data_IF_732235614000
#
_entry.id   IF_732235614000
#
_cell.length_a   1.000
_cell.length_b   1.000
_cell.length_c   1.000
_cell.angle_alpha   90.00
_cell.angle_beta   90.00
_cell.angle_gamma   90.00
#
_symmetry.space_group_name_H-M   'P 1'
#
loop_
_entity.id
_entity.type
_entity.pdbx_description
1 polymer ?
#
# COMPACT_ATOMS: atom_id res chain seq x y z
N UNK A 1 14.91 -0.13 23.80
CA UNK A 1 13.52 -0.89 23.27
C UNK A 1 14.55 -1.87 22.11
N UNK A 2 14.57 -3.61 22.13
CA UNK A 2 15.05 -4.04 21.37
C UNK A 2 14.53 -3.64 19.99
N UNK A 3 14.89 -3.78 18.99
CA UNK A 3 14.17 -3.19 17.54
C UNK A 3 13.44 -4.52 16.98
N UNK A 4 12.00 -4.21 17.17
CA UNK A 4 11.01 -5.06 16.74
C UNK A 4 11.78 -5.82 14.66
N UNK A 5 12.28 -4.78 14.40
CA UNK A 5 12.75 -4.92 12.67
C UNK A 5 14.50 -5.01 12.46
N UNK A 6 14.51 -5.95 11.86
CA UNK A 6 16.11 -6.67 11.49
C UNK A 6 16.43 -4.86 10.59
N UNK A 7 15.67 -3.69 9.96
CA UNK A 7 16.04 -2.90 9.50
C UNK A 7 16.06 -1.97 10.23
N UNK A 8 17.52 -1.24 10.50
CA UNK A 8 18.06 0.23 11.05
C UNK A 8 18.32 0.99 10.23
N UNK A 9 17.39 2.25 9.83
CA UNK A 9 17.57 3.39 9.23
C UNK A 9 16.57 4.69 9.81
N UNK A 10 17.37 5.92 9.03
CA UNK A 10 16.57 6.59 9.35
C UNK A 10 16.68 7.67 7.93
N UNK A 11 15.07 8.96 7.81
CA UNK A 11 15.20 9.42 6.45
C UNK A 11 16.33 10.14 6.78
N UNK A 12 16.94 10.48 7.40
CA UNK A 12 18.27 11.45 7.45
C UNK A 12 19.09 11.29 7.02
N UNK A 13 20.02 9.36 7.55
CA UNK A 13 20.80 8.56 6.90
C UNK A 13 20.76 8.50 5.17
N UNK A 14 20.22 8.79 4.36
CA UNK A 14 19.60 8.56 2.99
C UNK A 14 19.67 7.41 2.69
N UNK A 15 19.28 7.04 1.70
CA UNK A 15 18.38 5.49 1.51
C UNK A 15 19.69 5.29 0.34
N UNK A 16 19.77 3.67 0.59
CA UNK A 16 19.70 2.52 1.74
C UNK A 16 20.65 2.85 2.83
N UNK A 17 20.00 2.46 3.69
CA UNK A 17 20.95 2.47 4.88
C UNK A 17 22.62 1.98 4.63
N UNK A 18 23.45 1.99 5.42
CA UNK A 18 24.65 1.28 5.00
C UNK A 18 24.34 -0.20 5.16
N UNK A 19 24.77 -1.06 4.83
CA UNK A 19 25.55 -2.23 4.75
C UNK A 19 24.09 -3.26 3.56
N UNK A 20 23.24 -2.44 2.97
CA UNK A 20 22.63 -3.10 1.89
C UNK A 20 23.15 -3.40 0.99
N UNK A 21 23.32 -4.80 0.45
CA UNK A 21 23.95 -4.98 -1.01
C UNK A 21 23.10 -4.96 -1.98
N UNK A 22 23.52 -3.81 -2.92
CA UNK A 22 23.25 -3.20 -4.08
C UNK A 22 23.12 -4.51 -5.17
N UNK A 23 22.45 -5.19 -6.11
CA UNK A 23 22.79 -5.61 -6.86
C UNK A 23 22.75 -5.51 -8.45
N UNK A 24 22.33 -4.03 -8.81
CA UNK A 24 22.02 -2.86 -9.70
C UNK A 24 20.92 -3.27 -10.54
N UNK A 25 20.29 -4.46 -10.19
CA UNK A 25 18.46 -4.41 -10.88
C UNK A 25 17.92 -3.16 -10.73
N UNK A 26 17.01 -2.62 -11.49
CA UNK A 26 16.56 -1.72 -11.66
C UNK A 26 14.84 -1.51 -11.52
N UNK A 27 14.25 -1.11 -11.04
CA UNK A 27 13.28 -0.61 -10.39
C UNK A 27 12.56 0.71 -10.90
N UNK A 28 11.37 0.83 -11.63
CA UNK A 28 10.22 2.12 -11.64
C UNK A 28 9.11 1.86 -11.03
N UNK A 29 8.44 3.06 -10.52
CA UNK A 29 7.47 2.88 -9.79
C UNK A 29 6.43 3.82 -10.44
N UNK A 30 5.13 3.30 -10.75
CA UNK A 30 3.54 3.89 -10.70
C UNK A 30 2.75 3.87 -9.26
N UNK A 31 2.36 5.23 -9.18
CA UNK A 31 1.33 5.73 -8.02
C UNK A 31 2.11 5.63 -7.02
N UNK A 32 3.57 5.89 -6.56
CA UNK A 32 4.42 6.17 -5.85
C UNK A 32 3.72 6.12 -4.29
N UNK A 33 3.05 7.65 -4.67
CA UNK A 33 2.85 7.98 -3.19
C UNK A 33 3.72 8.53 -2.06
N UNK A 34 4.11 8.59 -1.35
CA UNK A 34 5.03 8.67 0.01
C UNK A 34 5.96 7.69 -0.30
N UNK A 35 6.14 7.06 -0.97
CA UNK A 35 7.31 5.85 -1.27
C UNK A 35 7.56 4.65 -0.32
N UNK A 36 6.90 4.37 -0.09
CA UNK A 36 6.42 2.81 1.00
C UNK A 36 6.98 1.72 0.06
N UNK A 37 6.61 1.70 -1.17
CA UNK A 37 7.34 0.65 -2.02
C UNK A 37 8.33 0.93 -2.03
N UNK A 38 8.82 1.90 -2.96
CA UNK A 38 10.49 2.51 -3.24
C UNK A 38 11.34 1.96 -2.13
N UNK A 39 10.65 2.23 -0.93
CA UNK A 39 11.55 2.25 0.40
C UNK A 39 11.73 0.58 0.56
N UNK A 40 11.14 -0.24 0.38
CA UNK A 40 10.82 -1.73 0.32
C UNK A 40 11.93 -2.75 -0.81
N UNK A 41 12.36 -1.66 -1.96
CA UNK A 41 12.63 -2.63 -2.63
C UNK A 41 14.47 -1.63 -2.53
N UNK A 42 14.45 -0.37 -2.45
CA UNK A 42 15.98 -0.27 -1.75
C UNK A 42 16.83 -1.11 -1.10
N UNK A 43 15.62 -1.26 0.37
CA UNK A 43 16.25 -1.94 1.29
C UNK A 43 16.54 -3.69 0.50
N UNK A 44 15.53 -4.05 -0.19
CA UNK A 44 15.77 -5.30 -1.17
C UNK A 44 17.24 -5.35 -2.42
N UNK A 45 18.12 -3.92 -2.21
CA UNK A 45 19.03 -3.79 -2.64
C UNK A 45 19.03 -3.32 -4.05
N UNK A 46 17.75 -2.86 -4.78
CA UNK A 46 17.46 -2.80 -6.05
C UNK A 46 17.58 -0.84 -6.17
N UNK A 47 17.84 -0.50 -7.40
CA UNK A 47 18.25 0.75 -7.28
C UNK A 47 17.03 1.56 -8.62
N UNK A 48 15.86 1.84 -7.06
CA UNK A 48 15.07 2.37 -7.67
C UNK A 48 15.23 3.91 -8.29
N UNK A 49 14.64 3.90 -9.86
CA UNK A 49 15.03 4.88 -10.60
C UNK A 49 13.96 6.12 -10.31
N UNK A 50 12.95 6.20 -9.79
CA UNK A 50 11.83 6.91 -8.85
C UNK A 50 10.67 6.51 -10.06
N UNK A 51 9.68 7.32 -10.32
CA UNK A 51 8.09 7.22 -10.69
C UNK A 51 7.52 8.09 -10.87
N UNK A 52 6.15 7.65 -11.15
CA UNK A 52 5.04 8.55 -11.72
C UNK A 52 3.90 9.04 -10.38
N UNK A 53 3.52 10.10 -10.06
CA UNK A 53 2.76 10.83 -9.08
C UNK A 53 2.09 11.78 -9.36
N UNK A 54 0.94 11.67 -9.38
CA UNK A 54 -0.40 12.57 -10.12
C UNK A 54 -0.02 14.34 -9.23
N UNK A 55 -0.38 13.87 -7.63
CA UNK A 55 -0.16 14.62 -7.11
C UNK A 55 1.02 15.27 -6.49
N UNK A 56 1.06 16.58 -6.83
CA UNK A 56 2.22 17.79 -7.01
C UNK A 56 3.15 17.67 -5.08
N UNK A 57 1.80 17.63 -4.03
CA UNK A 57 2.29 18.09 -2.87
C UNK A 57 3.34 16.41 -2.27
N UNK A 58 2.47 15.24 -2.87
CA UNK A 58 3.12 14.03 -2.05
C UNK A 58 4.27 13.67 -2.89
N UNK A 59 4.45 13.99 -4.43
CA UNK A 59 5.37 13.61 -5.09
C UNK A 59 6.50 15.09 -4.98
N UNK A 60 6.57 16.14 -4.11
CA UNK A 60 7.42 16.68 -3.34
C UNK A 60 7.76 16.22 -2.18
N UNK A 61 7.01 15.35 -1.05
CA UNK A 61 7.50 14.76 -0.02
C UNK A 61 8.28 13.23 -0.45
N UNK A 62 8.18 12.74 -1.44
CA UNK A 62 8.77 11.54 -2.29
C UNK A 62 9.87 12.17 -2.69
N UNK A 63 10.40 13.49 -3.58
CA UNK A 63 11.38 13.68 -3.87
C UNK A 63 12.27 14.00 -2.50
N UNK A 64 12.05 15.04 -1.76
CA UNK A 64 12.46 14.91 -0.32
C UNK A 64 13.35 13.97 0.19
N UNK A 65 12.36 12.20 0.42
CA UNK A 65 12.82 11.54 1.04
C UNK A 65 14.09 10.20 -0.17
N UNK A 66 13.41 10.05 -1.05
CA UNK A 66 13.97 9.32 -2.27
C UNK A 66 15.04 9.92 -3.13
N UNK A 67 15.07 11.14 -3.18
CA UNK A 67 15.59 11.40 -4.56
C UNK A 67 16.00 10.92 -5.86
N UNK A 68 14.95 10.97 -6.37
CA UNK A 68 14.76 10.47 -8.05
C UNK A 68 15.56 10.83 -8.99
N UNK A 69 15.70 9.37 -9.45
CA UNK A 69 16.22 10.24 -10.93
C UNK A 69 15.72 10.66 -11.85
N UNK A 70 14.62 9.99 -11.94
CA UNK A 70 13.36 10.10 -12.99
C UNK A 70 12.09 10.61 -11.79
N UNK A 71 11.49 11.30 -12.08
CA UNK A 71 10.24 12.14 -11.76
C UNK A 71 9.46 12.80 -12.60
N UNK A 72 8.29 11.92 -12.44
CA UNK A 72 6.98 12.74 -13.76
C UNK A 72 5.47 12.80 -12.79
N UNK A 73 5.44 14.13 -12.58
CA UNK A 73 4.69 14.75 -11.61
C UNK A 73 3.33 14.91 -13.12
N UNK A 74 2.58 13.91 -12.91
CA UNK A 74 1.48 13.68 -13.84
C UNK A 74 0.52 12.77 -13.84
N UNK A 75 -0.87 12.51 -14.63
CA UNK A 75 -1.56 11.67 -14.56
C UNK A 75 -0.86 10.26 -15.67
N UNK A 76 -1.16 9.44 -14.96
CA UNK A 76 -0.20 8.24 -15.91
C UNK A 76 -0.71 7.79 -17.28
N UNK A 77 -1.82 8.30 -17.56
CA UNK A 77 -1.92 7.93 -18.97
C UNK A 77 -1.56 9.05 -19.90
N UNK A 78 -1.24 10.44 -19.53
CA UNK A 78 -0.29 11.40 -20.04
C UNK A 78 1.10 10.52 -20.30
N UNK A 79 1.82 10.03 -19.01
CA UNK A 79 3.35 9.32 -19.25
C UNK A 79 2.94 8.39 -20.13
N UNK A 80 2.07 7.67 -20.35
CA UNK A 80 1.71 6.50 -21.12
C UNK A 80 1.84 6.93 -22.72
N UNK A 81 1.35 8.48 -23.32
CA UNK A 81 1.71 8.68 -24.18
C UNK A 81 2.70 9.85 -24.94
N UNK A 82 3.96 9.86 -23.49
CA UNK A 82 5.08 10.19 -23.76
C UNK A 82 6.25 9.54 -24.91
N UNK A 83 6.69 10.35 -25.43
CA UNK A 83 7.96 9.76 -26.29
C UNK A 83 9.70 9.65 -26.54
N UNK A 84 9.58 10.72 -25.11
CA UNK A 84 10.86 11.43 -24.69
C UNK A 84 11.49 10.69 -23.33
N UNK A 85 10.97 9.47 -22.97
CA UNK A 85 11.08 8.69 -21.73
C UNK A 85 12.38 8.16 -22.28
N UNK A 86 13.66 8.12 -21.31
CA UNK A 86 14.97 7.42 -21.08
C UNK A 86 14.76 5.99 -21.36
N UNK A 87 16.23 5.65 -22.57
CA UNK A 87 16.27 4.31 -22.90
C UNK A 87 16.33 3.50 -21.45
N UNK A 88 16.61 3.53 -20.00
CA UNK A 88 16.79 3.28 -19.33
C UNK A 88 16.11 2.36 -18.15
N UNK A 89 13.97 3.54 -19.35
CA UNK A 89 12.94 3.09 -18.80
C UNK A 89 12.73 1.46 -19.69
N UNK A 90 12.88 1.63 -20.71
CA UNK A 90 12.56 0.62 -21.51
C UNK A 90 13.78 -0.94 -20.92
N UNK A 91 14.57 -0.74 -19.94
CA UNK A 91 15.37 -1.90 -19.36
C UNK A 91 15.22 -2.01 -18.07
N UNK A 92 14.17 -1.94 -17.88
CA UNK A 92 13.32 -2.57 -16.28
C UNK A 92 13.84 -4.05 -15.99
N UNK A 93 14.29 -3.82 -14.76
CA UNK A 93 14.31 -5.17 -14.23
C UNK A 93 12.60 -5.62 -13.53
N UNK A 94 12.45 -4.34 -13.01
CA UNK A 94 10.95 -4.29 -12.10
C UNK A 94 10.21 -3.31 -12.61
N UNK A 95 8.84 -3.39 -12.94
CA UNK A 95 8.15 -2.30 -12.79
C UNK A 95 7.09 -2.28 -11.96
N UNK A 96 6.92 -1.44 -10.84
CA UNK A 96 6.10 -1.52 -9.38
C UNK A 96 4.68 -0.77 -10.19
N UNK A 97 3.66 -1.18 -9.51
CA UNK A 97 2.27 0.01 -9.33
C UNK A 97 1.33 -0.87 -8.45
N UNK A 98 0.39 0.75 -7.82
CA UNK A 98 -0.52 0.29 -6.77
C UNK A 98 -1.63 1.32 -7.35
N UNK A 99 -2.31 1.11 -8.22
CA UNK A 99 -3.69 1.93 -8.92
C UNK A 99 -4.65 1.78 -7.98
N UNK A 100 -5.10 2.75 -7.82
CA UNK A 100 -6.27 2.79 -6.61
C UNK A 100 -7.64 2.04 -7.29
N UNK A 101 -8.16 1.63 -5.98
CA UNK A 101 -9.13 0.99 -6.57
C UNK A 101 -10.08 1.21 -5.37
N UNK A 102 -10.86 2.10 -5.30
CA UNK A 102 -12.11 2.78 -4.64
C UNK A 102 -12.98 2.19 -4.93
N UNK A 103 -13.20 1.56 -5.83
CA UNK A 103 -14.62 0.87 -6.08
C UNK A 103 -14.53 -0.67 -5.69
N UNK A 104 -13.27 -1.11 -5.04
CA UNK A 104 -13.31 -2.67 -4.92
C UNK A 104 -12.83 -2.49 -3.11
N UNK A 105 -12.60 -1.66 -2.49
CA UNK A 105 -12.64 -1.44 -0.91
C UNK A 105 -13.46 -1.78 -0.49
N UNK A 106 -13.12 -3.01 0.56
CA UNK A 106 -14.38 -3.06 1.53
C UNK A 106 -14.61 -1.87 2.65
N UNK A 107 -14.22 -0.95 2.66
CA UNK A 107 -13.99 0.96 2.87
C UNK A 107 -14.55 1.38 2.91
N UNK A 108 -15.17 1.17 1.07
CA UNK A 108 -15.90 2.18 0.29
C UNK A 108 -17.18 1.88 0.06
N UNK A 109 -18.05 2.69 -0.55
CA UNK A 109 -19.45 2.65 -1.34
C UNK A 109 -19.53 1.43 -2.06
N UNK A 110 -19.70 0.28 -1.81
CA UNK A 110 -19.36 -1.08 -3.59
C UNK A 110 -20.91 -0.29 -4.02
N UNK A 111 -20.23 -0.52 -5.45
CA UNK A 111 -21.39 -0.53 -6.62
C UNK A 111 -21.65 1.15 -7.14
N UNK A 112 -22.00 1.49 -6.10
CA UNK A 112 -22.80 3.11 -6.35
C UNK A 112 -21.94 4.03 -7.00
N UNK A 113 -20.42 3.40 -7.22
CA UNK A 113 -19.42 4.92 -7.44
C UNK A 113 -18.84 4.00 -8.81
N UNK A 114 -19.21 3.00 -9.35
CA UNK A 114 -18.65 2.32 -10.47
C UNK A 114 -19.05 3.90 -12.31
N UNK A 115 -18.01 3.91 -12.47
CA UNK A 115 -18.07 5.04 -13.52
C UNK A 115 -18.17 6.59 -13.57
N UNK A 116 -18.24 6.48 -12.15
CA UNK A 116 -18.33 8.11 -11.98
C UNK A 116 -16.74 8.87 -11.61
N UNK A 117 -16.89 9.54 -11.85
CA UNK A 117 -15.69 10.82 -11.55
C UNK A 117 -15.73 10.93 -10.21
N UNK A 118 -14.69 10.70 -9.49
CA UNK A 118 -13.79 10.90 -8.26
C UNK A 118 -13.10 12.20 -8.17
N UNK A 119 -13.13 12.79 -6.95
CA UNK A 119 -11.92 13.57 -6.36
C UNK A 119 -10.70 13.31 -5.59
N UNK A 120 -9.94 12.82 -5.59
CA UNK A 120 -8.83 12.59 -4.27
C UNK A 120 -8.68 13.83 -3.91
N UNK A 121 -8.96 14.29 -2.37
CA UNK A 121 -8.32 15.58 -1.62
C UNK A 121 -8.77 16.62 -2.71
N UNK A 122 -8.95 17.61 -1.94
CA UNK A 122 -8.81 18.83 -1.91
C UNK A 122 -7.65 19.47 -3.27
N UNK A 123 -8.36 19.82 -4.30
CA UNK A 123 -7.37 20.04 -5.32
C UNK A 123 -6.77 19.15 -6.44
N UNK A 124 -7.66 18.04 -6.23
CA UNK A 124 -6.76 16.97 -7.71
C UNK A 124 -7.77 17.16 -8.84
N UNK A 125 -7.57 16.96 -9.85
CA UNK A 125 -8.68 16.74 -11.02
C UNK A 125 -9.51 15.38 -10.81
N UNK A 126 -10.40 15.26 -11.54
CA UNK A 126 -11.75 14.48 -11.36
C UNK A 126 -11.31 13.43 -11.92
N UNK A 127 -11.14 12.28 -11.32
CA UNK A 127 -10.55 10.89 -12.34
C UNK A 127 -11.77 9.91 -12.02
N UNK A 128 -11.65 8.88 -13.49
CA UNK A 128 -12.38 7.99 -13.41
C UNK A 128 -11.12 6.70 -12.90
N UNK A 129 -11.29 6.02 -11.89
CA UNK A 129 -10.29 5.21 -11.11
C UNK A 129 -10.40 3.68 -11.79
N UNK A 130 -11.56 3.21 -12.29
CA UNK A 130 -11.96 1.77 -12.50
C UNK A 130 -11.21 1.39 -13.41
N UNK A 131 -10.85 2.42 -14.63
CA UNK A 131 -9.86 1.95 -15.56
C UNK A 131 -7.94 2.14 -15.16
N UNK A 132 -7.35 2.68 -13.99
CA UNK A 132 -6.27 3.15 -13.92
C UNK A 132 -5.58 1.90 -14.09
N UNK A 133 -6.16 0.87 -13.58
CA UNK A 133 -5.64 -0.48 -13.18
C UNK A 133 -5.29 -1.01 -14.94
N UNK A 134 -5.99 -0.89 -15.85
CA UNK A 134 -5.94 -1.06 -16.97
C UNK A 134 -4.88 0.02 -17.38
N UNK A 135 -4.63 0.89 -17.14
CA UNK A 135 -3.80 2.31 -17.80
C UNK A 135 -2.43 1.54 -17.07
N UNK A 136 -2.51 0.91 -15.89
CA UNK A 136 -1.03 0.45 -15.59
C UNK A 136 -0.77 -0.86 -16.17
N UNK A 137 -1.06 -1.27 -16.87
CA UNK A 137 -1.50 -2.75 -17.84
C UNK A 137 -0.63 -2.25 -18.75
N UNK A 138 -1.14 -1.55 -19.50
CA UNK A 138 -1.10 -0.06 -20.89
C UNK A 138 0.66 0.24 -20.41
N UNK A 139 1.05 0.44 -19.17
CA UNK A 139 2.74 1.45 -18.64
C UNK A 139 3.62 -0.23 -18.63
N UNK A 140 2.99 -1.00 -18.26
CA UNK A 140 3.74 -2.77 -18.40
C UNK A 140 4.04 -3.24 -20.22
N UNK A 141 2.86 -2.77 -20.88
CA UNK A 141 3.08 -2.98 -22.66
C UNK A 141 3.47 -2.03 -22.95
N UNK A 142 4.17 -0.84 -22.41
CA UNK A 142 4.96 0.19 -23.28
C UNK A 142 6.26 -0.28 -23.06
N UNK A 143 6.63 -0.17 -21.42
CA UNK A 143 8.11 -0.47 -20.93
C UNK A 143 8.79 -1.14 -20.76
N UNK A 144 7.29 -2.82 -21.13
CA UNK A 144 8.08 -4.10 -20.99
C UNK A 144 9.32 -4.44 -19.79
N UNK A 145 8.98 -4.47 -18.48
CA UNK A 145 9.90 -5.00 -17.49
C UNK A 145 10.05 -6.32 -17.61
N UNK A 146 10.95 -6.79 -17.44
CA UNK A 146 11.67 -8.51 -17.11
C UNK A 146 9.94 -8.81 -15.77
N UNK A 147 9.92 -7.93 -15.15
CA UNK A 147 8.86 -8.64 -13.78
C UNK A 147 8.13 -7.19 -13.91
N UNK A 148 6.86 -7.23 -13.64
CA UNK A 148 5.83 -6.57 -13.45
C UNK A 148 5.02 -6.54 -12.64
N UNK A 149 4.83 -5.87 -11.19
CA UNK A 149 4.08 -6.35 -9.72
C UNK A 149 2.96 -4.52 -9.82
N UNK A 150 1.40 -5.74 -9.44
CA UNK A 150 0.25 -4.89 -9.38
C UNK A 150 -0.11 -5.42 -8.24
N UNK A 151 0.21 -4.14 -6.98
CA UNK A 151 -0.48 -4.54 -5.46
C UNK A 151 -1.82 -3.61 -6.01
N UNK A 152 -2.76 -4.52 -5.62
CA UNK A 152 -4.47 -4.30 -5.08
C UNK A 152 -5.06 -4.82 -3.90
N UNK A 153 -6.07 -4.48 -3.38
CA UNK A 153 -7.21 -4.44 -1.82
C UNK A 153 -7.39 -5.99 -2.38
N UNK A 154 -7.64 -6.81 -1.23
CA UNK A 154 -8.39 -8.03 -1.15
C UNK A 154 -9.50 -8.41 -1.90
N UNK A 155 -10.44 -6.92 -1.87
CA UNK A 155 -11.68 -6.71 -2.29
C UNK A 155 -11.55 -7.09 -4.00
N UNK A 156 -10.50 -6.56 -4.61
CA UNK A 156 -10.29 -6.98 -6.34
C UNK A 156 -10.83 -8.60 -6.50
N UNK A 157 -10.14 -9.77 -5.96
CA UNK A 157 -10.46 -11.07 -6.17
C UNK A 157 -11.68 -11.76 -5.23
N UNK A 158 -12.48 -11.01 -4.94
CA UNK A 158 -14.05 -10.91 -4.47
C UNK A 158 -15.03 -10.63 -5.13
N UNK A 159 -15.96 -10.88 -4.97
CA UNK A 159 -17.51 -10.37 -5.74
C UNK A 159 -17.67 -10.25 -7.41
N UNK A 160 -18.06 -9.25 -7.52
CA UNK A 160 -18.60 -8.86 -9.14
C UNK A 160 -16.55 -8.22 -9.75
N UNK A 161 -15.99 -7.82 -8.41
CA UNK A 161 -14.52 -7.23 -8.97
C UNK A 161 -13.47 -8.67 -9.59
N UNK A 162 -14.09 -9.71 -9.65
CA UNK A 162 -13.21 -10.87 -10.01
C UNK A 162 -13.38 -10.98 -11.72
N UNK A 163 -13.83 -10.22 -11.85
CA UNK A 163 -14.16 -9.84 -13.55
C UNK A 163 -13.33 -9.28 -13.86
N UNK A 164 -12.66 -8.26 -12.98
CA UNK A 164 -11.45 -7.14 -13.71
C UNK A 164 -10.06 -7.84 -12.98
N UNK A 165 -10.08 -8.91 -11.96
CA UNK A 165 -8.61 -9.44 -11.74
C UNK A 165 -8.91 -10.48 -12.61
N UNK A 166 -9.84 -11.17 -13.21
CA UNK A 166 -9.11 -11.79 -14.73
C UNK A 166 -8.99 -10.94 -15.97
N UNK A 167 -9.39 -10.33 -16.14
CA UNK A 167 -9.08 -9.36 -17.22
C UNK A 167 -7.65 -8.64 -17.20
N UNK A 168 -7.27 -8.30 -16.38
CA UNK A 168 -5.76 -7.96 -15.88
C UNK A 168 -4.99 -8.89 -16.01
N UNK A 169 -5.59 -10.33 -16.00
CA UNK A 169 -4.68 -11.51 -15.96
C UNK A 169 -4.51 -11.77 -17.56
N UNK A 170 -5.36 -11.89 -18.53
CA UNK A 170 -6.05 -11.79 -19.83
C UNK A 170 -5.10 -11.39 -20.43
N UNK A 171 -5.09 -9.64 -20.05
CA UNK A 171 -4.06 -8.71 -20.65
C UNK A 171 -2.48 -8.97 -20.56
N UNK A 172 -2.56 -9.08 -19.11
CA UNK A 172 -0.65 -9.50 -18.84
C UNK A 172 -0.84 -10.66 -19.69
N UNK A 173 -1.38 -12.06 -20.24
CA UNK A 173 -0.70 -12.63 -21.17
C UNK A 173 -0.25 -12.37 -22.29
N UNK A 174 -1.56 -11.24 -22.85
CA UNK A 174 -1.78 -10.97 -24.18
C UNK A 174 -0.45 -10.17 -24.60
N UNK A 175 0.30 -9.32 -23.74
CA UNK A 175 1.35 -8.88 -24.01
C UNK A 175 2.15 -9.86 -23.51
N UNK A 176 2.82 -11.17 -23.34
CA UNK A 176 3.63 -12.15 -23.28
C UNK A 176 3.94 -12.30 -22.36
N UNK A 177 3.23 -12.22 -21.13
CA UNK A 177 3.61 -12.21 -19.62
C UNK A 177 2.81 -13.37 -19.08
N UNK A 178 3.63 -14.52 -18.16
CA UNK A 178 3.31 -15.56 -17.15
C UNK A 178 2.73 -14.80 -15.91
N UNK A 179 1.06 -14.72 -15.11
CA UNK A 179 1.20 -14.22 -14.35
C UNK A 179 0.79 -15.40 -13.67
N UNK A 180 0.96 -15.22 -12.19
CA UNK A 180 0.96 -15.59 -10.90
C UNK A 180 0.13 -14.44 -9.85
N UNK A 181 -0.74 -14.79 -9.32
CA UNK A 181 -1.46 -14.05 -8.46
C UNK A 181 -1.95 -14.48 -6.88
N UNK A 182 -1.10 -13.61 -6.04
CA UNK A 182 -1.18 -14.04 -4.29
C UNK A 182 -2.27 -13.19 -3.87
N UNK A 183 -2.38 -14.14 -2.80
CA UNK A 183 -3.49 -12.77 -1.26
C UNK A 183 -2.40 -13.10 -0.26
N UNK A 184 -1.54 -12.14 0.10
CA UNK A 184 -0.76 -11.70 1.55
C UNK A 184 -1.16 -11.17 2.53
N UNK A 185 -0.72 -11.64 3.71
CA UNK A 185 -1.03 -11.05 4.55
C UNK A 185 0.05 -10.31 5.16
N UNK A 186 0.49 -9.12 5.68
CA UNK A 186 1.47 -8.20 6.32
C UNK A 186 2.06 -9.12 7.59
N UNK A 187 1.18 -9.38 8.46
CA UNK A 187 1.38 -9.49 9.61
C UNK A 187 1.93 -11.59 9.92
N UNK A 188 2.03 -11.77 8.29
CA UNK A 188 2.87 -13.25 8.49
C UNK A 188 4.52 -12.86 7.65
N UNK A 189 4.70 -11.16 7.50
CA UNK A 189 5.89 -11.27 7.12
C UNK A 189 6.76 -9.86 7.84
N UNK A 190 6.41 -10.20 9.17
CA UNK A 190 6.88 -9.48 9.83
C UNK A 190 6.45 -7.68 10.86
N UNK A 191 5.08 -7.36 9.99
CA UNK A 191 4.60 -6.22 10.09
C UNK A 191 3.52 -6.67 11.24
N UNK A 192 3.35 -5.73 12.29
CA UNK A 192 2.32 -5.60 13.18
C UNK A 192 1.36 -5.31 13.02
N UNK A 193 0.69 -5.54 11.49
CA UNK A 193 -0.46 -5.15 11.36
C UNK A 193 -1.20 -6.10 10.10
N UNK A 194 -2.26 -6.30 10.16
CA UNK A 194 -2.75 -7.15 9.64
C UNK A 194 -3.70 -6.73 7.99
N UNK A 195 -2.59 -6.67 6.91
CA UNK A 195 -2.92 -6.09 5.65
C UNK A 195 -2.82 -6.91 4.56
N UNK A 196 -3.82 -7.78 4.54
CA UNK A 196 -4.04 -8.23 3.24
C UNK A 196 -4.13 -7.40 1.95
N UNK A 197 -3.61 -8.03 0.98
CA UNK A 197 -3.31 -7.32 -0.22
C UNK A 197 -3.31 -8.32 -1.81
N UNK A 198 -3.60 -8.64 -2.93
CA UNK A 198 -3.42 -8.94 -3.84
C UNK A 198 -2.52 -8.34 -4.62
N UNK A 199 -1.60 -9.35 -5.26
CA UNK A 199 -0.60 -9.00 -6.14
C UNK A 199 -0.46 -10.08 -7.19
N UNK A 200 -0.39 -9.14 -8.08
CA UNK A 200 -0.65 -9.99 -9.49
C UNK A 200 1.38 -9.47 -9.95
N UNK A 201 1.80 -10.76 -10.35
CA UNK A 201 3.66 -11.05 -10.48
C UNK A 201 3.56 -11.67 -11.82
N UNK A 202 3.11 -10.32 -12.90
CA UNK A 202 3.63 -11.04 -14.07
C UNK A 202 5.24 -11.29 -14.69
N UNK A 203 5.73 -11.70 -14.87
CA UNK A 203 7.00 -12.78 -15.34
C UNK A 203 7.04 -12.38 -17.18
N UNK A 204 7.83 -11.72 -17.58
CA UNK A 204 7.98 -11.85 -19.51
C UNK A 204 8.46 -13.29 -19.68
N UNK A 205 10.01 -13.95 -18.74
CA UNK A 205 10.22 -14.96 -18.86
C UNK A 205 9.76 -16.28 -18.58
N UNK A 206 9.07 -16.91 -19.39
CA UNK A 206 8.14 -17.84 -19.07
C UNK A 206 9.07 -19.45 -18.72
N UNK A 207 10.13 -19.16 -18.73
CA UNK A 207 11.45 -20.37 -18.32
C UNK A 207 11.23 -20.48 -16.92
N UNK A 208 11.18 -19.11 -16.26
CA UNK A 208 11.47 -19.26 -14.67
C UNK A 208 10.17 -19.91 -14.43
N UNK A 209 10.67 -20.75 -12.78
CA UNK A 209 9.85 -21.44 -12.39
C UNK A 209 8.59 -20.90 -11.65
N UNK A 210 7.49 -21.21 -11.40
CA UNK A 210 6.55 -20.92 -10.71
C UNK A 210 7.16 -20.52 -8.88
N UNK A 211 6.59 -18.77 -8.79
CA UNK A 211 7.13 -18.51 -7.68
C UNK A 211 6.30 -19.35 -6.34
N UNK A 212 6.81 -19.46 -5.43
CA UNK A 212 6.21 -20.01 -4.04
C UNK A 212 7.02 -19.01 -3.15
N UNK A 213 5.87 -18.16 -2.78
CA UNK A 213 5.49 -17.17 -1.69
C UNK A 213 5.06 -17.87 -0.15
N UNK A 214 6.29 -18.02 1.04
CA UNK A 214 6.16 -18.82 1.77
C UNK A 214 6.50 -18.03 3.13
N UNK A 215 5.48 -16.94 3.45
CA UNK A 215 5.84 -15.84 4.80
C UNK A 215 5.10 -16.69 5.98
N UNK A 216 5.83 -16.85 7.46
CA UNK A 216 5.65 -17.59 8.60
C UNK A 216 6.26 -17.03 9.36
N UNK A 217 6.42 -15.31 9.32
CA UNK A 217 6.94 -14.96 10.68
C UNK A 217 5.64 -15.00 11.55
N UNK A 218 6.02 -15.07 13.30
CA UNK A 218 5.01 -14.70 14.04
C UNK A 218 4.48 -13.18 13.86
N UNK A 219 3.03 -13.29 14.51
CA UNK A 219 2.49 -12.12 14.34
C UNK A 219 3.13 -11.26 15.63
N UNK A 220 3.22 -10.01 14.92
CA UNK A 220 3.95 -8.79 16.22
C UNK A 220 2.35 -8.61 17.11
N UNK A 221 1.80 -9.17 18.45
CA UNK A 221 0.94 -8.03 18.98
C UNK A 221 1.36 -6.28 19.42
N UNK A 222 0.14 -6.09 19.33
CA UNK A 222 -0.13 -4.52 19.47
C UNK A 222 0.76 -4.30 21.20
N UNK A 223 0.86 -4.69 22.31
CA UNK A 223 1.53 -4.87 23.41
C UNK A 223 3.30 -4.49 23.13
N UNK A 224 3.65 -4.98 21.74
CA UNK A 224 4.94 -4.76 21.90
C UNK A 224 5.16 -3.81 21.45
N UNK A 225 4.79 -2.38 21.23
CA UNK A 225 4.90 -1.27 20.69
C UNK A 225 4.21 -0.49 21.12
N UNK A 226 2.96 -0.56 22.20
CA UNK A 226 2.35 0.39 23.06
C UNK A 226 3.14 1.11 23.46
N UNK A 227 2.55 2.54 23.39
CA UNK A 227 3.17 3.85 24.04
C UNK A 227 2.24 4.08 25.33
N UNK A 228 1.65 3.33 25.71
CA UNK A 228 1.31 3.58 26.88
C UNK A 228 -0.02 4.84 26.95
N UNK A 229 0.07 5.79 28.15
CA UNK A 229 -1.04 7.07 27.91
C UNK A 229 -0.16 8.02 27.32
N UNK A 230 -0.76 8.36 26.14
CA UNK A 230 -0.36 10.10 25.04
C UNK A 230 -1.63 11.02 25.21
N UNK A 231 -1.09 12.04 24.69
CA UNK A 231 -1.90 13.23 24.40
C UNK A 231 -2.39 13.87 23.15
N UNK A 232 -1.91 12.64 22.49
CA UNK A 232 -1.73 13.45 21.36
C UNK A 232 -3.05 13.28 20.14
N UNK A 233 -3.52 11.98 20.17
CA UNK A 233 -4.61 11.72 19.24
C UNK A 233 -6.34 11.50 20.53
N UNK A 234 -7.02 12.73 20.78
CA UNK A 234 -8.02 12.78 22.31
C UNK A 234 -9.09 11.64 20.57
N UNK A 235 -10.00 10.54 21.66
CA UNK A 235 -11.45 9.96 21.27
C UNK A 235 -12.72 11.43 21.46
N UNK A 236 -13.26 11.80 19.64
CA UNK A 236 -14.51 12.53 19.99
C UNK A 236 -15.50 12.01 21.09
N UNK A 237 -16.55 12.83 21.23
CA UNK A 237 -17.73 12.29 22.36
C UNK A 237 -18.40 11.31 21.59
N UNK A 238 -18.27 11.16 20.52
CA UNK A 238 -18.91 9.80 20.18
C UNK A 238 -18.27 8.56 20.44
N UNK A 239 -17.06 8.92 20.02
CA UNK A 239 -16.24 7.76 20.18
C UNK A 239 -15.65 7.27 21.35
N UNK A 240 -15.64 8.13 22.15
CA UNK A 240 -15.39 7.70 23.54
C UNK A 240 -16.74 7.31 24.41
N UNK A 241 -18.12 7.24 23.65
CA UNK A 241 -19.23 6.34 24.29
C UNK A 241 -19.33 4.66 23.88
N UNK A 242 -18.57 5.12 22.63
CA UNK A 242 -18.63 3.34 21.94
C UNK A 242 -17.52 2.62 22.52
N UNK A 243 -16.32 3.47 22.45
CA UNK A 243 -15.00 2.71 23.71
C UNK A 243 -15.60 2.24 24.95
N UNK A 244 -16.19 3.14 25.79
CA UNK A 244 -16.53 2.46 27.03
C UNK A 244 -17.36 1.28 27.33
N UNK A 245 -17.94 1.31 25.59
CA UNK A 245 -19.09 -0.19 25.65
C UNK A 245 -18.13 -1.26 24.87
N UNK A 246 -17.01 -0.87 24.38
CA UNK A 246 -16.45 -1.87 23.89
C UNK A 246 -15.43 -2.46 24.75
N UNK A 247 -15.31 -4.13 24.39
CA UNK A 247 -14.04 -4.53 25.17
C UNK A 247 -13.32 -4.23 24.01
N UNK A 248 -11.90 -4.71 24.65
CA UNK A 248 -10.54 -4.93 23.95
C UNK A 248 -10.70 -6.11 22.58
N UNK A 249 -10.38 -6.16 21.37
CA UNK A 249 -10.61 -6.64 20.38
C UNK A 249 -12.27 -6.53 19.59
N UNK A 250 -13.10 -5.63 20.41
CA UNK A 250 -14.20 -5.25 19.57
C UNK A 250 -14.42 -4.26 18.61
N UNK A 251 -15.35 -4.17 17.50
CA UNK A 251 -15.36 -3.33 16.88
C UNK A 251 -16.59 -2.41 17.31
N UNK A 252 -16.66 -1.03 17.17
CA UNK A 252 -17.11 0.09 17.40
C UNK A 252 -18.71 0.08 17.09
N UNK A 253 -18.60 -0.94 15.48
CA UNK A 253 -19.76 -1.23 14.96
C UNK A 253 -21.16 -1.79 15.53
N UNK A 254 -20.69 -2.35 16.64
CA UNK A 254 -21.40 -3.83 17.36
C UNK A 254 -22.74 -2.59 18.19
N UNK A 255 -22.00 -1.38 18.69
CA UNK A 255 -22.45 -0.55 19.01
C UNK A 255 -23.08 0.80 19.38
N UNK A 256 -22.53 0.75 17.90
CA UNK A 256 -23.05 2.58 16.94
C UNK A 256 -24.32 1.66 16.70
N UNK A 257 -25.66 2.42 16.64
CA UNK A 257 -27.21 2.28 16.42
C UNK A 257 -27.66 2.34 14.85
N UNK A 258 -26.99 2.81 14.14
CA UNK A 258 -26.52 2.32 12.82
C UNK A 258 -25.95 1.38 11.82
N UNK A 259 -25.16 0.77 13.21
CA UNK A 259 -23.60 -0.27 12.61
C UNK A 259 -23.12 0.30 11.71
N UNK A 260 -22.74 1.87 11.83
CA UNK A 260 -21.56 2.64 11.11
C UNK A 260 -20.21 2.04 12.19
N UNK A 261 -19.21 2.48 11.61
CA UNK A 261 -17.89 2.74 12.15
C UNK A 261 -16.89 0.90 12.27
N UNK A 262 -17.35 0.30 11.65
CA UNK A 262 -16.86 -0.71 11.19
C UNK A 262 -15.31 -1.53 10.85
N UNK A 263 -15.08 -0.31 10.81
CA UNK A 263 -13.19 -0.13 10.80
C UNK A 263 -12.51 0.68 12.11
N UNK A 264 -13.19 0.60 13.17
CA UNK A 264 -13.19 1.60 14.65
C UNK A 264 -13.57 0.18 15.32
N UNK A 265 -12.32 -0.10 16.16
CA UNK A 265 -11.96 -1.27 17.33
C UNK A 265 -11.21 -0.33 18.02
N UNK A 266 -11.84 -0.98 19.50
CA UNK A 266 -10.86 -1.34 20.92
C UNK A 266 -9.94 -2.00 20.68
N UNK A 267 -8.66 -1.87 20.71
CA UNK A 267 -7.69 -2.31 20.59
C UNK A 267 -7.45 -3.59 21.26
N UNK A 268 -7.15 -4.72 21.61
CA UNK A 268 -6.77 -6.10 22.10
C UNK A 268 -5.17 -5.92 21.80
N UNK A 269 -4.63 -5.81 23.16
CA UNK A 269 -3.34 -5.58 23.12
C UNK A 269 -2.31 -6.85 22.64
N UNK A 270 -3.23 -8.32 22.80
CA UNK A 270 -2.32 -9.60 22.68
C UNK A 270 -2.46 -10.03 21.22
N UNK A 271 -3.25 -9.06 20.27
CA UNK A 271 -3.26 -9.05 18.71
C UNK A 271 -2.65 -8.12 18.00
N UNK A 272 -2.34 -8.49 16.99
CA UNK A 272 -1.73 -8.06 15.44
C UNK A 272 -2.91 -6.65 15.29
N UNK A 273 -2.73 -5.63 15.04
CA UNK A 273 -3.35 -4.64 14.78
C UNK A 273 -4.36 -4.72 13.36
N UNK A 274 -5.30 -4.20 12.95
CA UNK A 274 -6.12 -3.78 12.14
C UNK A 274 -5.51 -2.92 11.18
N UNK A 275 -5.64 -3.12 9.64
CA UNK A 275 -5.41 -2.10 8.85
C UNK A 275 -5.29 -1.11 8.99
N UNK A 276 -4.05 -0.26 9.06
CA UNK A 276 -3.80 1.11 9.29
C UNK A 276 -4.53 1.69 8.02
N UNK A 277 -5.40 2.60 8.29
CA UNK A 277 -6.14 3.13 6.79
C UNK A 277 -5.44 4.89 6.63
N UNK A 278 -5.16 5.20 5.80
CA UNK A 278 -5.09 6.60 5.46
C UNK A 278 -5.73 7.79 5.97
N UNK A 279 -7.37 7.46 6.28
CA UNK A 279 -7.82 8.65 6.69
C UNK A 279 -7.95 9.04 7.90
N UNK A 280 -7.83 10.62 8.38
CA UNK A 280 -7.76 10.99 9.58
C UNK A 280 -8.92 10.13 11.02
N UNK A 281 -9.64 9.76 10.39
CA UNK A 281 -10.90 9.02 11.18
C UNK A 281 -10.08 7.86 11.69
N UNK A 282 -8.67 7.91 11.51
CA UNK A 282 -8.10 6.11 12.05
C UNK A 282 -9.22 5.09 13.58
N UNK A 283 -9.85 3.87 12.90
CA UNK A 283 -10.95 3.86 13.83
C UNK A 283 -9.63 3.13 14.69
N UNK A 284 -9.52 2.81 15.34
CA UNK A 284 -7.96 1.91 16.34
C UNK A 284 -8.00 2.86 17.85
N UNK A 285 -8.30 2.52 18.54
CA UNK A 285 -8.23 3.43 19.83
C UNK A 285 -7.48 2.11 20.93
N UNK A 286 -6.69 2.76 21.60
CA UNK A 286 -6.30 2.28 22.63
C UNK A 286 -7.22 1.52 23.47
N UNK A 287 -6.63 0.24 24.23
CA UNK A 287 -7.41 -0.61 25.23
C UNK A 287 -7.79 -0.28 27.10
N UNK A 288 -6.60 0.70 27.24
CA UNK A 288 -6.69 1.60 28.45
C UNK A 288 -7.10 2.95 28.26
N UNK A 289 -6.36 3.09 27.43
CA UNK A 289 -6.75 4.89 27.22
C UNK A 289 -7.49 5.58 26.08
N UNK A 290 -8.89 6.34 26.19
CA UNK A 290 -9.31 7.19 25.46
C UNK A 290 -8.91 7.55 24.64
N UNK A 291 -7.66 7.15 23.88
CA UNK A 291 -6.95 7.32 22.70
C UNK A 291 -7.04 7.21 21.47
N UNK A 292 -6.59 7.41 20.50
CA UNK A 292 -6.45 6.67 19.39
C UNK A 292 -4.77 5.86 19.08
N UNK A 293 -4.73 5.41 17.80
CA UNK A 293 -3.21 5.18 18.05
C UNK A 293 -2.23 6.80 18.11
N UNK A 294 -1.13 6.96 18.47
CA UNK A 294 -0.41 7.93 18.24
C UNK A 294 0.39 7.72 16.87
N UNK A 295 1.23 8.68 16.23
CA UNK A 295 2.35 9.06 15.48
C UNK A 295 3.40 7.29 15.28
N UNK A 296 3.65 6.95 16.13
CA UNK A 296 4.82 6.12 16.47
C UNK A 296 4.42 5.25 16.36
N UNK A 297 3.26 4.90 16.75
CA UNK A 297 2.38 3.36 17.00
C UNK A 297 1.83 3.25 15.50
N UNK A 298 1.73 4.05 14.60
CA UNK A 298 1.50 4.07 13.23
C UNK A 298 2.39 3.79 12.46
N UNK A 299 3.67 4.48 13.00
CA UNK A 299 5.17 4.33 12.05
C UNK A 299 5.31 2.93 12.57
N UNK A 300 5.52 1.94 13.41
CA UNK A 300 5.59 1.16 13.78
C UNK A 300 4.83 -0.36 12.91
N UNK A 301 3.76 0.04 13.32
CA UNK A 301 2.50 -0.67 12.51
C UNK A 301 2.90 -0.77 11.14
N UNK A 302 3.00 0.23 10.74
CA UNK A 302 3.81 0.56 9.34
C UNK A 302 4.47 -0.12 8.79
N UNK A 303 5.69 -0.03 9.84
CA UNK A 303 7.40 -0.63 9.28
C UNK A 303 7.77 0.54 8.92
N UNK A 304 7.27 2.04 9.06
CA UNK A 304 7.77 3.32 8.51
C UNK A 304 8.75 3.85 9.25
N UNK A 305 9.89 4.18 9.06
CA UNK A 305 10.98 5.05 10.27
C UNK A 305 10.53 5.93 10.61
#
# INVERSE_FOLDING_TARGET
MSHLFPYRWKLSDGYPAKGIKHHGRKVFGTFICGGGSTMGYKLAGFDHLGGVEIDPKVAAVYKANHKPKHLYVEDIRAFNERTDLPDELFNLDLLDGSPPCSSFSMAGSREKGWGKEKVFREGQAHQRLDDLVFTYVDTIAKLRPKVAILENVKGLLAGNAKVYAKEIVKRLRGHGYTVQVFLLNAATMGVPQMRERCFFIARLDASWPNLVLKFEEPPIPFRMFDQGETSDDELSPEQLKLWAKCKPGECYAKYHPKGNWFTHYKLDPDKVLQTVTANSSDGSSHHIYPRKLNATEKCIASTYP
#
